data_IF_575543102786
#
_entry.id   IF_575543102786
#
_cell.length_a   1.000
_cell.length_b   1.000
_cell.length_c   1.000
_cell.angle_alpha   90.00
_cell.angle_beta   90.00
_cell.angle_gamma   90.00
#
_symmetry.space_group_name_H-M   'P 1'
#
loop_
_entity.id
_entity.type
_entity.pdbx_description
1 polymer ?
#
# COMPACT_ATOMS: atom_id res chain seq x y z
N UNK A 1 5.03 -1.11 23.70
CA UNK A 1 4.77 -1.52 22.16
C UNK A 1 6.09 -1.16 21.26
N UNK A 2 6.84 -2.44 20.96
CA UNK A 2 7.74 -2.53 19.88
C UNK A 2 7.10 -1.88 18.88
N UNK A 3 8.14 -1.08 18.63
CA UNK A 3 8.39 -0.18 17.48
C UNK A 3 8.34 -1.07 16.06
N UNK A 4 7.33 -0.55 15.30
CA UNK A 4 7.36 -1.72 14.44
C UNK A 4 8.23 -0.47 12.93
N UNK A 5 8.48 -1.66 12.19
CA UNK A 5 9.54 -1.38 11.12
C UNK A 5 8.59 -0.83 10.64
N UNK A 6 9.38 0.89 10.04
CA UNK A 6 8.68 1.56 8.91
C UNK A 6 9.53 1.66 7.88
N UNK A 7 9.60 0.95 6.29
CA UNK A 7 10.21 1.01 5.05
C UNK A 7 9.49 2.45 4.09
N UNK A 8 10.05 3.45 4.64
CA UNK A 8 9.28 4.71 3.69
C UNK A 8 9.08 4.40 2.28
N UNK A 9 10.67 3.93 1.83
CA UNK A 9 9.93 3.63 0.57
C UNK A 9 9.23 2.50 -0.14
N UNK A 10 8.69 1.80 0.49
CA UNK A 10 7.86 0.72 0.85
C UNK A 10 6.88 1.46 1.10
N UNK A 11 6.14 2.57 1.43
CA UNK A 11 4.96 2.42 2.38
C UNK A 11 4.84 3.80 1.27
N UNK A 12 5.83 4.26 1.07
CA UNK A 12 5.24 5.62 -0.01
C UNK A 12 5.30 5.01 -1.34
N UNK A 13 5.94 3.90 -1.83
CA UNK A 13 5.29 3.24 -3.37
C UNK A 13 4.18 2.77 -3.18
N UNK A 14 3.64 2.16 -2.30
CA UNK A 14 2.10 1.66 -1.51
C UNK A 14 0.96 2.97 -2.20
N UNK A 15 1.19 3.74 -1.13
CA UNK A 15 0.26 5.14 -1.35
C UNK A 15 0.32 5.78 -2.49
N UNK A 16 1.55 5.52 -3.57
CA UNK A 16 1.05 6.10 -4.81
C UNK A 16 0.73 5.04 -5.83
N UNK A 17 0.62 3.88 -5.80
CA UNK A 17 -0.34 2.47 -6.09
C UNK A 17 -1.61 3.02 -6.19
N UNK A 18 -1.64 2.90 -4.67
CA UNK A 18 -3.21 3.16 -4.01
C UNK A 18 -4.04 4.19 -4.31
N UNK A 19 -3.43 5.51 -4.72
CA UNK A 19 -3.86 6.84 -5.14
C UNK A 19 -3.89 6.78 -6.97
N UNK A 20 -2.97 5.88 -7.52
CA UNK A 20 -2.75 5.90 -8.99
C UNK A 20 -4.49 4.84 -9.41
N UNK A 21 -4.43 3.49 -9.13
CA UNK A 21 -5.65 2.76 -9.19
C UNK A 21 -7.19 3.43 -8.77
N UNK A 22 -6.79 4.20 -8.07
CA UNK A 22 -8.22 5.42 -7.97
C UNK A 22 -8.27 6.06 -8.42
N UNK A 23 -7.38 6.84 -9.00
CA UNK A 23 -7.67 7.92 -10.12
C UNK A 23 -8.24 7.44 -11.69
N UNK A 24 -7.38 5.91 -11.82
CA UNK A 24 -7.93 5.35 -13.18
C UNK A 24 -9.27 4.87 -13.31
N UNK A 25 -9.96 4.29 -11.78
CA UNK A 25 -11.47 4.15 -11.39
C UNK A 25 -12.10 5.18 -11.70
N UNK A 26 -11.84 6.42 -11.88
CA UNK A 26 -12.50 7.90 -11.97
C UNK A 26 -13.62 7.88 -11.02
N UNK A 27 -14.23 7.08 -10.04
CA UNK A 27 -15.37 7.97 -8.89
C UNK A 27 -14.96 8.22 -7.91
N UNK A 28 -15.60 9.32 -7.10
CA UNK A 28 -15.25 9.72 -5.37
C UNK A 28 -15.04 8.41 -4.69
N UNK A 29 -13.65 8.75 -3.96
CA UNK A 29 -13.30 8.05 -3.13
C UNK A 29 -13.79 7.35 -1.89
N UNK A 30 -15.11 8.51 -1.50
CA UNK A 30 -16.40 8.52 -0.04
C UNK A 30 -16.96 7.86 -0.71
N UNK A 31 -17.22 7.67 -1.91
CA UNK A 31 -18.37 6.97 -2.34
C UNK A 31 -18.24 5.45 -2.40
N UNK A 32 -17.35 5.14 -2.83
CA UNK A 32 -16.52 3.79 -3.10
C UNK A 32 -16.27 2.60 -1.97
N UNK A 33 -15.40 3.75 -0.80
CA UNK A 33 -15.86 3.00 0.23
C UNK A 33 -16.53 3.04 1.26
N UNK A 34 -17.55 4.16 0.93
CA UNK A 34 -18.61 3.94 1.43
C UNK A 34 -19.92 2.65 0.97
N UNK A 35 -19.86 2.49 -0.62
CA UNK A 35 -20.68 0.94 -0.58
C UNK A 35 -19.80 -0.15 -0.47
N UNK A 36 -18.64 -0.56 -0.74
CA UNK A 36 -17.75 -1.10 -0.06
C UNK A 36 -17.25 -1.44 1.66
N UNK A 37 -17.93 -0.49 2.28
CA UNK A 37 -18.22 -0.63 4.05
C UNK A 37 -19.82 -1.19 3.96
N UNK A 38 -20.59 -0.39 2.77
CA UNK A 38 -21.81 -1.07 3.46
C UNK A 38 -22.42 -2.61 3.02
N UNK A 39 -21.45 -3.05 2.42
CA UNK A 39 -21.42 -4.55 1.70
C UNK A 39 -20.45 -5.36 2.83
N UNK A 40 -19.43 -5.42 3.15
CA UNK A 40 -18.73 -6.14 3.72
C UNK A 40 -18.46 -5.71 5.28
N UNK A 41 -18.77 -4.83 6.07
CA UNK A 41 -19.13 -3.44 7.04
C UNK A 41 -17.40 -3.34 7.34
N UNK A 42 -16.74 -3.40 6.73
CA UNK A 42 -15.08 -2.65 7.28
C UNK A 42 -14.66 -1.71 6.41
N UNK A 43 -14.06 -0.75 6.70
CA UNK A 43 -13.73 0.79 6.67
C UNK A 43 -12.33 0.58 6.24
N UNK A 44 -12.19 0.34 4.65
CA UNK A 44 -10.67 0.41 4.08
C UNK A 44 -9.54 1.80 4.96
N UNK A 45 -10.14 2.46 4.77
CA UNK A 45 -9.32 3.70 5.21
C UNK A 45 -8.42 4.29 4.54
N UNK A 46 -8.77 4.09 2.90
CA UNK A 46 -8.02 4.86 1.78
C UNK A 46 -7.74 5.95 1.87
N UNK A 47 -8.10 6.94 2.17
CA UNK A 47 -7.92 8.23 2.52
C UNK A 47 -6.88 8.36 3.56
N UNK A 48 -6.06 7.19 4.71
CA UNK A 48 -5.26 7.55 5.18
C UNK A 48 -3.97 7.08 4.58
N UNK A 49 -3.84 5.79 3.61
CA UNK A 49 -3.23 5.42 2.82
C UNK A 49 -2.63 6.36 1.39
N UNK A 50 -3.66 7.04 1.18
CA UNK A 50 -3.39 8.19 -0.27
C UNK A 50 -2.87 9.61 0.29
N UNK A 51 -3.04 9.69 1.38
CA UNK A 51 -1.93 10.65 2.00
C UNK A 51 -0.95 10.81 2.85
N UNK A 52 -0.67 10.04 2.99
CA UNK A 52 0.48 9.54 4.03
C UNK A 52 1.09 8.57 4.36
N UNK A 53 2.51 8.25 4.38
CA UNK A 53 3.20 7.08 4.52
C UNK A 53 3.22 5.97 5.65
N UNK A 54 1.42 5.18 6.06
CA UNK A 54 1.59 5.03 7.19
C UNK A 54 1.86 3.19 6.79
N UNK A 55 2.22 2.71 7.60
CA UNK A 55 2.05 1.10 7.51
C UNK A 55 0.99 0.58 7.34
N UNK A 56 0.78 -0.40 7.05
CA UNK A 56 -0.29 -1.03 6.61
C UNK A 56 0.05 -2.60 6.88
N UNK A 57 -0.90 -3.32 7.72
CA UNK A 57 -0.88 -4.58 7.33
C UNK A 57 -1.57 -5.41 6.03
N UNK A 58 -0.84 -6.67 6.52
CA UNK A 58 -0.92 -7.38 5.05
C UNK A 58 -2.68 -8.03 5.01
N UNK A 59 -3.69 -8.30 5.78
CA UNK A 59 -4.66 -8.12 5.76
C UNK A 59 -5.44 -7.20 5.31
N UNK A 60 -5.27 -6.06 5.33
CA UNK A 60 -5.53 -4.47 5.30
C UNK A 60 -5.55 -3.91 3.36
N UNK A 61 -3.90 -4.81 3.08
CA UNK A 61 -3.92 -4.69 1.82
C UNK A 61 -4.26 -5.22 1.05
N UNK A 62 -4.76 -6.90 1.36
CA UNK A 62 -5.32 -7.72 1.14
C UNK A 62 -6.75 -7.14 0.61
N UNK A 63 -7.31 -6.83 1.75
CA UNK A 63 -8.74 -6.33 1.37
C UNK A 63 -9.06 -4.94 0.10
N UNK A 64 -7.34 -4.31 0.28
CA UNK A 64 -7.35 -3.39 -0.75
C UNK A 64 -7.35 -3.84 -2.50
N UNK A 65 -6.55 -4.61 -2.22
CA UNK A 65 -6.06 -5.78 -3.64
C UNK A 65 -7.88 -6.21 -3.60
N UNK A 66 -8.16 -6.63 -2.97
CA UNK A 66 -9.74 -7.18 -3.29
C UNK A 66 -10.84 -6.03 -3.69
N UNK A 67 -11.09 -5.44 -3.30
CA UNK A 67 -11.38 -4.21 -3.53
C UNK A 67 -11.13 -3.29 -4.83
N UNK A 68 -10.05 -2.99 -5.43
CA UNK A 68 -9.44 -2.82 -6.99
C UNK A 68 -9.48 -4.08 -7.76
N UNK A 69 -9.90 -5.17 -7.16
CA UNK A 69 -10.15 -6.39 -8.32
C UNK A 69 -8.66 -6.90 -8.56
N UNK A 70 -7.61 -6.59 -8.02
CA UNK A 70 -6.46 -7.00 -8.49
C UNK A 70 -5.34 -7.50 -6.91
N UNK A 71 -5.06 -8.81 -8.21
CA UNK A 71 -4.14 -9.90 -6.88
C UNK A 71 -2.97 -9.33 -6.68
N UNK A 72 -2.75 -9.72 -5.44
CA UNK A 72 -1.48 -9.03 -4.73
C UNK A 72 -0.43 -9.06 -5.32
N UNK A 73 -0.35 -10.28 -6.56
CA UNK A 73 0.72 -10.30 -7.24
C UNK A 73 1.14 -9.22 -7.91
N UNK A 74 -0.11 -8.54 -8.46
CA UNK A 74 0.21 -7.90 -9.52
C UNK A 74 0.21 -6.29 -8.62
N UNK A 75 -0.62 -6.22 -7.59
CA UNK A 75 -0.60 -5.19 -6.79
C UNK A 75 1.08 -4.65 -6.51
N UNK A 76 1.62 -5.89 -5.63
CA UNK A 76 3.25 -5.10 -5.56
C UNK A 76 4.25 -5.66 -6.98
N UNK A 77 3.80 -5.77 -8.27
CA UNK A 77 4.23 -5.56 -9.43
C UNK A 77 4.43 -3.72 -9.21
N UNK A 78 3.33 -3.42 -9.62
CA UNK A 78 2.95 -2.04 -9.95
C UNK A 78 3.99 -1.04 -8.76
N UNK A 79 4.00 -1.63 -7.18
CA UNK A 79 4.56 -0.94 -6.41
C UNK A 79 6.23 -1.10 -6.47
N UNK A 80 6.56 -2.43 -7.33
CA UNK A 80 8.26 -2.41 -7.46
C UNK A 80 8.31 -1.29 -9.10
N UNK A 81 6.90 -1.17 -9.99
CA UNK A 81 6.99 -0.11 -10.63
C UNK A 81 7.65 1.33 -10.06
N UNK A 82 7.11 1.78 -9.33
CA UNK A 82 7.19 2.87 -8.68
C UNK A 82 8.36 2.68 -8.00
N UNK A 83 9.04 1.93 -7.26
CA UNK A 83 10.05 2.65 -7.13
C UNK A 83 10.90 1.66 -6.96
N UNK A 84 11.81 1.42 -8.34
CA UNK A 84 12.71 0.21 -8.68
C UNK A 84 13.88 -0.28 -7.90
N UNK A 85 13.89 0.56 -6.29
CA UNK A 85 15.01 0.01 -5.68
C UNK A 85 14.26 -1.13 -4.81
N UNK A 86 12.87 -1.11 -4.67
CA UNK A 86 12.38 -2.01 -4.13
C UNK A 86 12.39 -3.77 -4.86
N UNK A 87 12.59 -3.31 -5.94
CA UNK A 87 13.00 -4.99 -6.72
C UNK A 87 13.84 -5.79 -6.27
N UNK A 88 14.31 -6.69 -5.70
CA UNK A 88 15.57 -7.53 -5.51
C UNK A 88 16.87 -7.21 -6.13
N UNK A 89 17.57 -6.65 -5.38
CA UNK A 89 19.08 -6.58 -5.79
C UNK A 89 19.97 -6.92 -4.38
N UNK A 90 20.68 -8.02 -5.39
CA UNK A 90 21.79 -8.85 -4.11
C UNK A 90 22.68 -7.37 -3.51
N UNK A 91 23.35 -6.49 -4.15
CA UNK A 91 23.77 -5.47 -3.74
C UNK A 91 23.13 -4.26 -2.93
N UNK A 92 22.18 -4.93 -2.57
CA UNK A 92 21.43 -3.87 -1.61
C UNK A 92 20.65 -4.50 -0.56
N UNK A 93 21.09 -6.11 -0.24
CA UNK A 93 19.96 -6.90 0.61
C UNK A 93 20.32 -6.99 1.53
N UNK A 94 18.96 -6.08 2.84
CA UNK A 94 18.95 -6.01 4.09
C UNK A 94 19.11 -4.11 3.95
N UNK A 95 19.51 -3.55 2.69
CA UNK A 95 20.02 -2.24 2.91
C UNK A 95 18.85 -1.16 3.83
N UNK A 96 17.56 -1.33 3.04
CA UNK A 96 16.32 -0.90 3.79
C UNK A 96 15.67 -0.86 5.26
N UNK A 97 16.27 -2.59 5.27
CA UNK A 97 15.97 -3.36 6.93
C UNK A 97 16.63 -2.68 7.88
N UNK A 98 17.93 -2.82 7.34
CA UNK A 98 19.18 -1.85 8.54
C UNK A 98 18.59 -0.23 8.54
N UNK A 99 18.54 -0.04 7.67
CA UNK A 99 18.11 1.31 7.46
C UNK A 99 17.06 1.64 8.95
N UNK A 100 16.08 1.09 8.36
CA UNK A 100 14.46 1.29 9.56
C UNK A 100 15.29 0.79 10.73
N UNK A 101 15.72 0.03 11.30
CA UNK A 101 16.27 -0.54 12.50
C UNK A 101 16.97 0.32 13.28
N UNK A 102 17.85 1.34 12.65
CA UNK A 102 18.61 2.80 13.15
C UNK A 102 17.88 3.57 13.90
N UNK A 103 16.29 3.85 13.02
CA UNK A 103 15.68 4.67 13.17
C UNK A 103 15.18 4.79 14.51
#
# INVERSE_FOLDING_TARGET
>A
MRKQIKIIELTGAISEVIRDLYKERGKALLEENNEYYSEIGKNLGLERYTSTDHNITCSKLFAICDFFEISMSDFFKLVEDKNQLLKFDESRKGQFVKKAYRD
#
